data_IF_339217106144
#
_entry.id   IF_339217106144
#
_cell.length_a   1.000
_cell.length_b   1.000
_cell.length_c   1.000
_cell.angle_alpha   90.00
_cell.angle_beta   90.00
_cell.angle_gamma   90.00
#
_symmetry.space_group_name_H-M   'P 1'
#
loop_
_entity.id
_entity.type
_entity.pdbx_description
1 polymer ?
#
# COMPACT_ATOMS: atom_id res chain seq x y z
N UNK A 1 12.73 59.19 21.55
CA UNK A 1 11.78 59.55 22.09
C UNK A 1 10.77 58.30 21.97
N UNK A 2 9.92 57.83 23.55
CA UNK A 2 8.73 57.22 23.46
C UNK A 2 9.26 56.04 23.25
N UNK A 3 9.39 55.08 24.84
CA UNK A 3 8.95 54.36 25.49
C UNK A 3 7.54 54.11 25.32
N UNK A 4 7.64 53.08 26.11
CA UNK A 4 7.78 52.17 27.73
C UNK A 4 8.00 50.52 27.47
N UNK A 5 8.34 49.43 27.85
CA UNK A 5 8.81 49.23 29.09
C UNK A 5 7.75 48.02 29.58
N UNK A 6 8.63 46.96 29.91
CA UNK A 6 8.50 45.42 30.46
C UNK A 6 7.90 45.64 32.12
N UNK A 7 7.77 44.99 32.96
CA UNK A 7 8.35 44.15 33.77
C UNK A 7 8.01 42.78 34.06
N UNK A 8 8.56 41.78 34.76
CA UNK A 8 8.73 40.50 34.65
C UNK A 8 7.95 40.34 36.08
N UNK A 9 8.33 38.68 36.51
CA UNK A 9 8.18 38.19 37.81
C UNK A 9 6.66 37.93 38.71
N UNK A 10 6.51 36.42 38.77
CA UNK A 10 6.15 35.77 40.22
C UNK A 10 6.06 34.78 40.64
N UNK A 11 6.86 33.69 40.97
CA UNK A 11 7.18 32.60 41.50
C UNK A 11 6.28 32.19 42.28
N UNK A 12 5.00 31.09 42.47
CA UNK A 12 5.19 30.23 43.63
C UNK A 12 4.21 29.11 43.34
N UNK A 13 4.59 27.97 43.83
CA UNK A 13 4.54 26.21 43.60
C UNK A 13 3.22 26.21 44.92
N UNK A 14 2.36 25.55 44.85
CA UNK A 14 1.91 24.65 46.15
C UNK A 14 0.62 23.26 45.36
N UNK A 15 1.19 22.62 45.50
CA UNK A 15 0.57 21.39 45.09
C UNK A 15 -0.31 20.67 46.72
N UNK A 16 -1.11 19.74 46.56
CA UNK A 16 -1.42 18.69 47.72
C UNK A 16 -2.98 17.92 47.33
N UNK A 17 -3.09 16.81 46.40
CA UNK A 17 -3.76 16.08 47.18
C UNK A 17 -5.14 15.97 48.01
N UNK A 18 -5.74 15.47 47.42
CA UNK A 18 -6.95 14.90 48.68
C UNK A 18 -7.73 13.77 47.86
N UNK A 19 -8.04 12.16 48.30
CA UNK A 19 -8.50 11.18 48.16
C UNK A 19 -9.77 10.90 49.17
N UNK A 20 -10.90 10.45 48.05
CA UNK A 20 -12.21 9.80 48.36
C UNK A 20 -13.27 9.81 47.65
N UNK A 21 -14.28 9.13 46.74
CA UNK A 21 -14.71 7.95 47.51
C UNK A 21 -15.84 8.54 47.97
N UNK A 22 -16.76 7.50 47.03
CA UNK A 22 -18.56 7.97 47.42
C UNK A 22 -19.37 7.76 46.10
N UNK A 23 -20.27 6.63 46.45
CA UNK A 23 -21.17 5.96 44.96
C UNK A 23 -22.56 6.66 45.48
N UNK A 24 -23.44 5.93 44.11
CA UNK A 24 -24.68 5.93 44.22
C UNK A 24 -25.54 7.48 44.09
N UNK A 25 -26.18 7.29 43.36
CA UNK A 25 -27.90 7.40 42.50
C UNK A 25 -28.06 7.62 41.29
N UNK A 26 -28.87 6.74 40.58
CA UNK A 26 -30.00 6.49 39.48
C UNK A 26 -30.86 8.35 39.55
N UNK A 27 -30.96 8.64 38.58
CA UNK A 27 -32.51 8.88 38.06
C UNK A 27 -32.55 8.72 36.10
N UNK A 28 -32.83 7.90 35.59
CA UNK A 28 -33.36 7.59 34.61
C UNK A 28 -35.06 8.80 34.40
N UNK A 29 -34.70 9.57 33.07
CA UNK A 29 -35.77 10.30 32.83
C UNK A 29 -36.19 9.88 31.40
N UNK A 30 -37.00 9.19 31.55
CA UNK A 30 -38.06 8.66 29.77
C UNK A 30 -39.13 9.71 29.80
N UNK A 31 -39.11 10.48 29.10
CA UNK A 31 -40.06 10.89 28.12
C UNK A 31 -40.57 10.90 26.57
N UNK A 32 -41.71 9.76 26.64
CA UNK A 32 -43.01 9.70 25.06
C UNK A 32 -42.87 11.25 25.09
N UNK A 33 -43.10 10.87 23.81
CA UNK A 33 -44.21 11.80 22.50
C UNK A 33 -44.26 11.66 21.22
N UNK A 34 -44.92 10.64 20.75
CA UNK A 34 -46.01 10.28 19.70
C UNK A 34 -45.90 11.05 18.50
N UNK A 35 -45.72 10.17 17.63
CA UNK A 35 -46.35 9.80 16.55
C UNK A 35 -46.42 11.30 15.13
N UNK A 36 -46.12 11.55 14.46
CA UNK A 36 -46.98 11.36 12.84
C UNK A 36 -46.74 10.48 12.08
N UNK A 37 -47.66 9.98 11.56
CA UNK A 37 -47.05 8.88 9.86
C UNK A 37 -48.32 9.66 8.91
N UNK A 38 -47.75 10.42 8.23
CA UNK A 38 -48.31 10.58 6.47
C UNK A 38 -48.00 9.53 6.10
N UNK A 39 -49.22 8.77 5.07
CA UNK A 39 -49.76 8.07 3.70
C UNK A 39 -49.34 8.91 3.02
N UNK A 40 -49.07 8.70 2.19
CA UNK A 40 -49.54 9.32 0.74
C UNK A 40 -49.41 8.68 -0.49
N UNK A 41 -50.65 8.10 -1.01
CA UNK A 41 -51.12 7.08 -2.13
C UNK A 41 -50.66 6.81 -3.24
N UNK A 42 -50.67 5.85 -3.77
CA UNK A 42 -50.24 5.42 -5.04
C UNK A 42 -51.07 6.21 -6.14
N UNK A 43 -50.05 6.12 -7.35
CA UNK A 43 -50.67 6.59 -8.61
C UNK A 43 -50.19 5.74 -9.39
N UNK A 44 -50.74 4.84 -10.34
CA UNK A 44 -50.27 4.10 -11.69
C UNK A 44 -50.55 4.59 -12.77
N UNK A 45 -49.94 4.86 -13.71
CA UNK A 45 -51.04 4.86 -14.93
C UNK A 45 -49.89 4.11 -15.86
N UNK A 46 -50.22 3.00 -17.02
CA UNK A 46 -50.12 2.16 -17.39
C UNK A 46 -50.07 2.94 -19.38
N UNK A 47 -49.40 1.61 -20.14
CA UNK A 47 -49.90 1.18 -21.76
C UNK A 47 -48.53 2.21 -22.31
N UNK A 48 -48.17 1.88 -23.14
CA UNK A 48 -48.70 0.97 -24.33
C UNK A 48 -47.33 0.21 -24.89
N UNK A 49 -47.60 -1.23 -25.99
CA UNK A 49 -47.01 -1.90 -26.82
C UNK A 49 -47.20 -1.68 -27.98
N UNK A 50 -46.59 -2.06 -29.14
CA UNK A 50 -46.35 -2.78 -30.16
C UNK A 50 -47.15 -1.87 -31.13
N UNK A 51 -47.15 -2.65 -32.96
CA UNK A 51 -46.35 -3.56 -33.43
C UNK A 51 -45.53 -3.37 -34.90
N UNK A 52 -44.92 -4.33 -35.34
CA UNK A 52 -44.80 -4.52 -36.50
C UNK A 52 -44.68 -4.62 -37.95
N UNK A 53 -43.88 -4.72 -38.75
CA UNK A 53 -43.91 -5.24 -40.07
C UNK A 53 -44.62 -5.00 -41.47
N UNK A 54 -43.44 -5.36 -42.38
CA UNK A 54 -44.14 -6.13 -43.88
C UNK A 54 -43.45 -5.80 -44.63
N UNK A 55 -42.27 -6.60 -45.51
CA UNK A 55 -42.60 -7.67 -46.62
C UNK A 55 -42.93 -6.62 -48.01
N UNK A 56 -42.07 -7.48 -49.22
CA UNK A 56 -41.54 -8.60 -49.39
C UNK A 56 -41.02 -7.93 -50.83
N UNK A 57 -40.34 -8.61 -51.47
CA UNK A 57 -40.48 -9.62 -52.62
C UNK A 57 -38.96 -10.03 -52.90
N UNK A 58 -39.03 -11.32 -54.30
CA UNK A 58 -38.31 -12.29 -54.94
C UNK A 58 -38.82 -12.28 -56.15
N UNK A 59 -38.24 -12.84 -57.10
CA UNK A 59 -38.31 -13.23 -58.79
C UNK A 59 -37.10 -13.88 -59.36
N UNK A 60 -36.96 -14.92 -59.48
CA UNK A 60 -36.70 -16.40 -60.21
C UNK A 60 -35.63 -15.76 -61.59
N UNK A 61 -35.53 -17.27 -62.14
CA UNK A 61 -33.95 -17.70 -62.65
C UNK A 61 -33.41 -17.39 -64.22
N UNK A 62 -32.18 -17.69 -64.61
CA UNK A 62 -31.91 -18.32 -65.95
C UNK A 62 -30.29 -18.97 -65.91
N UNK A 63 -30.75 -19.82 -66.85
CA UNK A 63 -29.85 -21.06 -66.72
C UNK A 63 -28.41 -21.28 -68.10
N UNK A 64 -27.41 -22.00 -67.17
CA UNK A 64 -26.28 -23.02 -68.36
C UNK A 64 -25.63 -21.95 -68.80
N UNK A 65 -24.35 -22.49 -69.13
CA UNK A 65 -23.99 -23.79 -69.04
C UNK A 65 -22.30 -24.30 -68.55
N UNK A 66 -22.20 -25.35 -68.16
CA UNK A 66 -21.28 -26.49 -67.61
C UNK A 66 -20.29 -26.37 -68.64
N UNK A 67 -18.67 -26.47 -68.30
CA UNK A 67 -17.54 -26.68 -69.05
C UNK A 67 -16.42 -26.82 -68.34
N UNK A 68 -15.17 -27.07 -68.42
CA UNK A 68 -14.85 -28.27 -67.39
C UNK A 68 -13.21 -28.27 -66.40
N UNK A 69 -13.82 -28.86 -65.35
CA UNK A 69 -12.70 -28.78 -64.75
C UNK A 69 -11.04 -28.87 -65.29
N UNK A 70 -9.68 -28.27 -65.09
CA UNK A 70 -8.50 -28.34 -65.73
C UNK A 70 -7.43 -27.78 -64.26
N UNK A 71 -7.25 -29.45 -63.57
CA UNK A 71 -5.68 -29.20 -62.45
C UNK A 71 -5.60 -28.40 -61.68
N UNK A 72 -5.76 -28.20 -60.39
CA UNK A 72 -5.46 -27.90 -58.94
C UNK A 72 -3.81 -27.73 -59.33
N UNK A 73 -3.35 -26.37 -58.85
CA UNK A 73 -1.88 -25.88 -58.71
C UNK A 73 -2.32 -25.56 -57.26
N UNK A 74 -1.75 -26.25 -56.23
CA UNK A 74 -1.76 -26.19 -54.70
C UNK A 74 -1.26 -24.43 -55.22
N UNK A 75 -1.58 -23.66 -53.98
CA UNK A 75 -0.86 -22.07 -53.61
C UNK A 75 -0.55 -22.98 -52.24
N UNK A 76 0.80 -22.64 -52.03
CA UNK A 76 0.99 -22.78 -50.55
C UNK A 76 0.43 -21.80 -49.97
N UNK A 77 0.09 -21.83 -48.55
CA UNK A 77 -0.53 -21.17 -47.48
C UNK A 77 0.55 -19.71 -47.55
N UNK A 78 0.43 -18.57 -48.25
CA UNK A 78 1.32 -17.83 -47.18
C UNK A 78 0.63 -17.19 -46.25
N UNK A 79 1.54 -17.42 -44.67
CA UNK A 79 1.23 -16.92 -44.03
C UNK A 79 2.07 -15.61 -43.68
N UNK A 80 0.78 -14.84 -43.99
CA UNK A 80 0.68 -13.28 -43.50
C UNK A 80 1.35 -13.61 -42.00
N UNK A 81 2.66 -13.02 -41.45
CA UNK A 81 3.03 -13.29 -40.03
C UNK A 81 2.20 -11.62 -39.97
N UNK A 82 1.26 -11.53 -38.96
CA UNK A 82 0.63 -11.03 -38.35
C UNK A 82 2.15 -10.03 -37.33
N UNK A 83 2.52 -9.15 -38.03
CA UNK A 83 3.30 -8.49 -37.17
C UNK A 83 2.92 -8.02 -35.83
N UNK A 84 3.17 -8.86 -34.77
CA UNK A 84 2.88 -8.22 -33.30
C UNK A 84 3.43 -7.02 -32.97
N UNK A 85 2.40 -5.51 -33.03
CA UNK A 85 3.18 -4.44 -32.20
C UNK A 85 3.72 -4.68 -31.16
N UNK A 86 4.73 -5.44 -30.60
CA UNK A 86 5.30 -5.60 -29.54
C UNK A 86 6.19 -5.07 -29.54
N UNK A 87 6.79 -3.68 -28.99
CA UNK A 87 7.98 -3.19 -28.73
C UNK A 87 9.03 -3.63 -27.53
N UNK A 88 8.69 -4.76 -27.12
CA UNK A 88 9.12 -5.64 -26.29
C UNK A 88 10.73 -6.53 -26.46
N UNK A 89 11.70 -5.99 -26.66
CA UNK A 89 12.88 -6.74 -27.03
C UNK A 89 12.47 -8.09 -26.43
N UNK A 90 12.67 -9.15 -27.02
CA UNK A 90 12.64 -10.78 -27.20
C UNK A 90 13.59 -10.89 -25.90
N UNK A 91 13.49 -11.49 -24.83
CA UNK A 91 14.15 -11.87 -23.93
C UNK A 91 15.13 -12.58 -24.16
N UNK A 92 16.34 -12.75 -24.60
CA UNK A 92 17.47 -13.20 -24.78
C UNK A 92 18.15 -14.65 -24.24
N UNK A 93 17.20 -14.98 -23.27
CA UNK A 93 17.44 -16.56 -23.30
C UNK A 93 16.27 -16.52 -22.82
N UNK A 94 15.53 -18.27 -23.84
CA UNK A 94 14.83 -19.07 -24.01
C UNK A 94 15.07 -20.04 -22.60
N UNK A 95 14.24 -20.01 -21.76
CA UNK A 95 14.34 -20.92 -20.52
C UNK A 95 13.37 -22.17 -20.84
N UNK A 96 14.55 -23.69 -21.38
CA UNK A 96 13.44 -24.24 -21.80
C UNK A 96 12.63 -24.45 -20.73
N UNK A 97 11.28 -24.73 -20.90
CA UNK A 97 9.99 -25.08 -20.20
C UNK A 97 9.51 -26.31 -20.70
N UNK A 98 10.35 -26.88 -21.28
CA UNK A 98 9.65 -28.62 -22.35
C UNK A 98 9.44 -29.36 -21.20
N UNK A 99 10.27 -29.77 -20.54
CA UNK A 99 10.15 -30.78 -19.02
C UNK A 99 9.89 -29.86 -17.99
N UNK A 100 8.91 -29.17 -18.01
CA UNK A 100 8.15 -28.24 -16.79
C UNK A 100 7.02 -28.82 -16.82
N UNK A 101 5.94 -29.55 -16.46
CA UNK A 101 4.55 -29.75 -16.45
C UNK A 101 4.05 -28.65 -15.93
N UNK A 102 2.84 -28.46 -17.03
CA UNK A 102 2.13 -27.13 -17.02
C UNK A 102 1.10 -27.33 -15.96
N UNK A 103 1.55 -26.51 -14.71
CA UNK A 103 0.94 -26.34 -13.40
C UNK A 103 0.28 -25.03 -13.43
N UNK A 104 -1.41 -24.84 -13.31
CA UNK A 104 -1.94 -23.57 -12.76
C UNK A 104 -1.09 -22.26 -12.02
N UNK A 105 -1.02 -21.07 -12.26
CA UNK A 105 -0.52 -20.57 -11.48
C UNK A 105 -1.21 -20.42 -9.79
N UNK A 106 -2.18 -20.90 -9.39
CA UNK A 106 -2.48 -21.40 -8.35
C UNK A 106 -1.98 -22.01 -7.56
N UNK A 107 -0.93 -23.04 -8.10
CA UNK A 107 -0.27 -23.84 -7.62
C UNK A 107 1.13 -23.41 -6.62
N UNK A 108 0.37 -23.56 -5.56
CA UNK A 108 1.26 -23.03 -4.65
C UNK A 108 2.57 -23.86 -4.03
N UNK A 109 3.66 -23.65 -3.28
CA UNK A 109 4.16 -24.86 -2.86
C UNK A 109 3.69 -25.30 -1.64
N UNK A 110 4.25 -25.97 -0.69
CA UNK A 110 3.76 -26.36 0.64
C UNK A 110 3.99 -25.15 1.56
N UNK A 111 5.01 -24.62 1.46
CA UNK A 111 5.52 -23.36 2.40
C UNK A 111 4.30 -22.40 2.16
N UNK A 112 4.39 -21.67 0.72
CA UNK A 112 3.22 -21.03 0.52
C UNK A 112 1.58 -20.92 1.01
N UNK A 113 1.51 -22.28 0.36
CA UNK A 113 -0.09 -23.11 1.28
C UNK A 113 -0.14 -22.75 2.51
N UNK A 114 0.87 -23.50 3.50
CA UNK A 114 0.60 -23.31 4.43
C UNK A 114 0.82 -21.45 4.88
N UNK A 115 1.46 -20.95 4.59
CA UNK A 115 1.45 -19.38 4.62
C UNK A 115 0.12 -18.66 4.32
N UNK A 116 -0.85 -18.68 3.51
CA UNK A 116 -2.06 -18.66 3.23
C UNK A 116 -3.27 -19.18 4.09
N UNK A 117 -3.32 -20.77 4.60
CA UNK A 117 -3.65 -20.89 5.45
C UNK A 117 -3.79 -20.65 6.98
N UNK A 118 -2.29 -19.87 7.71
CA UNK A 118 -2.16 -19.25 8.69
C UNK A 118 -2.29 -18.11 8.86
N UNK A 119 -2.17 -17.42 7.77
CA UNK A 119 -2.64 -15.85 8.05
C UNK A 119 -4.14 -15.62 7.64
N UNK A 120 -5.03 -16.50 6.94
CA UNK A 120 -5.98 -16.53 6.93
C UNK A 120 -7.23 -17.19 7.96
N UNK A 121 -6.25 -17.56 8.92
CA UNK A 121 -6.75 -18.61 10.23
C UNK A 121 -6.77 -17.18 11.30
N UNK A 122 -5.20 -16.35 11.19
CA UNK A 122 -5.15 -15.15 12.19
C UNK A 122 -5.66 -14.64 11.89
N UNK A 123 -6.19 -13.97 10.56
CA UNK A 123 -6.70 -12.47 9.74
C UNK A 123 -8.54 -12.76 10.68
N UNK A 124 -9.09 -13.95 10.22
CA UNK A 124 -10.29 -14.35 11.07
C UNK A 124 -10.58 -14.55 12.51
N UNK A 125 -9.23 -15.10 13.03
CA UNK A 125 -9.65 -15.03 14.58
C UNK A 125 -9.49 -13.42 15.06
N UNK A 126 -8.48 -12.91 14.71
CA UNK A 126 -8.26 -12.42 15.94
C UNK A 126 -8.38 -10.02 14.76
N UNK A 127 -8.39 -10.20 13.45
CA UNK A 127 -8.41 -8.98 13.16
C UNK A 127 -9.78 -8.48 12.55
N UNK A 128 -10.77 -9.66 12.20
CA UNK A 128 -12.16 -9.61 11.74
C UNK A 128 -13.00 -9.38 13.03
N UNK A 129 -13.12 -9.55 14.04
CA UNK A 129 -13.98 -8.89 15.26
C UNK A 129 -13.23 -7.33 15.32
N UNK A 130 -12.33 -7.42 14.84
CA UNK A 130 -11.54 -5.85 15.51
C UNK A 130 -11.73 -4.50 14.07
N UNK A 131 -11.65 -5.22 12.93
CA UNK A 131 -12.01 -4.62 11.87
C UNK A 131 -12.94 -3.23 11.52
N UNK A 132 -14.42 -3.54 12.14
CA UNK A 132 -14.94 -2.52 12.12
C UNK A 132 -14.48 -1.57 13.09
N UNK A 133 -14.65 -1.98 14.16
CA UNK A 133 -13.95 -0.76 15.39
C UNK A 133 -13.17 -0.51 15.01
N UNK A 134 -11.75 -0.39 14.31
CA UNK A 134 -10.54 0.48 13.36
C UNK A 134 -11.21 1.39 12.75
N UNK A 135 -11.47 0.80 11.97
CA UNK A 135 -12.36 1.92 11.07
C UNK A 135 -12.89 2.47 11.32
N UNK A 136 -14.14 3.02 12.37
CA UNK A 136 -14.98 3.72 13.36
C UNK A 136 -14.17 4.95 14.01
N UNK A 137 -13.11 4.13 14.83
CA UNK A 137 -12.01 5.18 15.37
C UNK A 137 -10.89 5.27 14.46
N UNK A 138 -10.83 4.97 13.27
CA UNK A 138 -9.76 5.63 12.23
C UNK A 138 -8.17 5.52 12.99
N UNK A 139 -8.17 4.27 13.75
CA UNK A 139 -6.77 3.77 14.35
C UNK A 139 -6.65 2.01 14.58
N UNK A 140 -5.19 2.13 14.17
CA UNK A 140 -4.62 0.97 14.13
C UNK A 140 -4.64 -0.08 15.59
N UNK A 141 -4.99 -0.70 16.15
CA UNK A 141 -5.25 -0.99 16.94
C UNK A 141 -3.38 -1.63 17.92
N UNK A 142 -2.76 -1.23 18.74
CA UNK A 142 -1.56 -1.99 18.68
C UNK A 142 -1.42 -3.62 18.88
N UNK A 143 -2.06 -3.86 19.64
CA UNK A 143 -2.30 -5.36 19.67
C UNK A 143 -2.52 -6.21 18.29
N UNK A 144 -2.99 -5.27 17.29
CA UNK A 144 -2.44 -6.30 15.87
C UNK A 144 -1.64 -5.93 15.33
N UNK A 145 -0.57 -4.96 15.45
CA UNK A 145 0.63 -4.49 15.24
C UNK A 145 1.46 -5.43 15.84
N UNK A 146 1.36 -6.08 16.93
CA UNK A 146 2.79 -6.52 18.06
C UNK A 146 2.03 -8.39 17.32
N UNK A 147 1.09 -8.65 17.11
CA UNK A 147 0.82 -10.16 16.63
C UNK A 147 1.09 -9.85 15.32
N UNK A 148 1.52 -8.90 14.41
CA UNK A 148 1.41 -9.29 13.04
C UNK A 148 3.11 -9.51 12.88
N UNK A 149 3.90 -8.61 14.06
CA UNK A 149 5.19 -8.94 14.48
C UNK A 149 5.81 -10.59 14.79
N UNK A 150 4.54 -11.19 15.97
CA UNK A 150 4.79 -12.54 16.17
C UNK A 150 4.71 -13.70 15.41
N UNK A 151 3.58 -13.40 14.66
CA UNK A 151 3.37 -14.41 13.67
C UNK A 151 4.46 -14.17 12.66
N UNK A 152 5.39 -13.46 12.20
CA UNK A 152 6.57 -13.29 11.61
C UNK A 152 6.11 -12.38 10.02
N UNK A 153 5.22 -11.89 9.92
CA UNK A 153 4.48 -11.80 9.35
C UNK A 153 4.68 -10.19 8.51
N UNK A 154 5.65 -9.47 9.54
CA UNK A 154 6.28 -7.91 9.12
C UNK A 154 7.95 -8.36 8.85
N UNK A 155 8.72 -9.57 8.76
CA UNK A 155 9.95 -9.80 8.57
C UNK A 155 9.64 -11.29 7.42
N UNK A 156 8.96 -11.45 6.03
CA UNK A 156 8.33 -12.44 5.66
C UNK A 156 9.74 -12.98 4.88
N UNK A 157 10.34 -11.98 4.06
CA UNK A 157 11.48 -11.95 3.36
C UNK A 157 13.19 -12.08 4.06
N UNK A 158 13.22 -11.11 5.15
CA UNK A 158 14.22 -10.58 5.65
C UNK A 158 14.91 -12.40 5.91
N UNK A 159 16.03 -12.93 5.80
CA UNK A 159 16.75 -13.74 6.38
C UNK A 159 16.70 -14.21 7.88
N UNK A 160 16.84 -15.26 8.17
CA UNK A 160 16.51 -16.02 9.68
C UNK A 160 17.52 -15.43 10.10
N UNK A 161 18.37 -15.43 9.22
CA UNK A 161 19.70 -14.65 10.55
C UNK A 161 19.58 -13.48 11.27
N UNK A 162 18.71 -12.56 10.58
CA UNK A 162 17.88 -11.68 10.94
C UNK A 162 16.79 -11.75 11.82
N UNK A 163 16.57 -12.97 11.88
CA UNK A 163 14.97 -13.27 12.50
C UNK A 163 14.04 -12.72 12.09
N UNK A 164 13.68 -12.65 10.62
CA UNK A 164 12.76 -12.83 10.00
C UNK A 164 12.57 -14.02 9.66
N UNK A 165 11.26 -14.71 8.62
CA UNK A 165 10.95 -15.91 7.88
C UNK A 165 11.65 -16.48 6.81
N UNK A 166 12.77 -16.03 6.23
CA UNK A 166 13.66 -16.54 4.89
C UNK A 166 12.46 -16.69 4.02
N UNK A 167 11.36 -16.26 4.14
CA UNK A 167 10.09 -16.69 2.87
C UNK A 167 10.59 -16.34 1.36
N UNK A 168 10.21 -16.66 0.86
CA UNK A 168 10.20 -15.68 -0.80
C UNK A 168 8.72 -14.47 -0.73
N UNK A 169 9.01 -14.03 -2.21
CA UNK A 169 8.34 -12.42 -2.32
C UNK A 169 6.68 -13.50 -2.58
N UNK A 170 6.55 -14.36 -3.38
CA UNK A 170 4.82 -14.78 -3.48
C UNK A 170 4.62 -15.22 -1.89
N UNK A 171 5.08 -15.86 -0.71
CA UNK A 171 4.79 -15.72 0.57
C UNK A 171 4.42 -14.23 0.90
N UNK A 172 4.93 -13.49 0.53
CA UNK A 172 4.47 -12.17 1.65
C UNK A 172 3.04 -11.38 0.45
N UNK A 173 3.34 -11.87 -0.85
CA UNK A 173 1.65 -11.34 -1.64
C UNK A 173 0.81 -12.27 -1.32
N UNK A 174 0.98 -13.45 -0.74
CA UNK A 174 -0.03 -14.66 -0.29
C UNK A 174 -0.94 -13.95 0.82
N UNK A 175 0.52 -13.22 1.98
CA UNK A 175 0.17 -12.73 3.22
C UNK A 175 -0.62 -11.36 3.15
N UNK A 176 -0.26 -10.81 2.28
CA UNK A 176 -1.23 -9.21 1.72
C UNK A 176 -2.02 -9.55 1.14
N UNK A 177 -2.50 -11.01 0.48
CA UNK A 177 -3.94 -10.92 0.06
C UNK A 177 -4.90 -11.48 0.83
N UNK A 178 -4.59 -12.43 2.15
CA UNK A 178 -5.32 -13.09 3.35
C UNK A 178 -5.42 -11.90 4.10
N UNK A 179 -4.75 -11.21 4.15
CA UNK A 179 -4.89 -9.99 5.06
C UNK A 179 -5.92 -9.28 4.75
N UNK A 180 -6.25 -9.17 3.75
CA UNK A 180 -7.30 -7.73 2.61
C UNK A 180 -8.16 -7.99 2.68
N UNK A 181 -8.29 -9.37 2.48
CA UNK A 181 -9.85 -10.52 2.84
C UNK A 181 -10.60 -9.86 3.88
N UNK A 182 -9.84 -10.18 4.98
CA UNK A 182 -10.50 -9.07 5.90
C UNK A 182 -10.39 -7.74 6.36
N UNK A 183 -9.28 -7.07 6.30
CA UNK A 183 -9.13 -5.88 6.45
C UNK A 183 -7.83 -5.17 5.54
N UNK A 184 -8.19 -4.64 4.49
CA UNK A 184 -7.01 -3.69 3.70
C UNK A 184 -6.40 -2.58 4.41
N UNK A 185 -6.63 -1.98 5.78
CA UNK A 185 -5.89 -1.28 6.48
C UNK A 185 -4.64 -1.96 7.40
N UNK A 186 -5.16 -3.55 7.75
CA UNK A 186 -3.62 -4.32 7.96
C UNK A 186 -2.70 -4.70 6.76
N UNK A 187 -3.75 -4.97 5.70
CA UNK A 187 -3.12 -5.53 4.90
C UNK A 187 -2.05 -4.71 3.87
N UNK A 188 -2.24 -3.46 4.02
CA UNK A 188 -1.17 -2.05 3.38
C UNK A 188 -0.22 -1.83 4.59
N UNK A 189 -0.35 -2.14 5.77
CA UNK A 189 0.55 -1.86 6.99
C UNK A 189 1.63 -3.05 6.73
N UNK A 190 1.36 -4.40 6.62
CA UNK A 190 1.80 -5.31 6.40
C UNK A 190 2.74 -5.50 4.45
N UNK A 191 1.64 -4.90 3.54
CA UNK A 191 2.56 -4.63 2.36
C UNK A 191 3.46 -3.77 2.13
N UNK A 192 3.59 -2.26 3.05
CA UNK A 192 4.37 -1.17 2.55
C UNK A 192 5.99 -1.82 3.28
N UNK A 193 5.56 -2.29 4.49
CA UNK A 193 6.33 -2.79 5.34
C UNK A 193 7.49 -3.76 4.62
N UNK A 194 7.01 -4.59 4.08
CA UNK A 194 6.93 -5.85 3.44
C UNK A 194 8.06 -5.62 1.92
N UNK A 195 6.69 -5.43 0.92
CA UNK A 195 7.66 -5.19 -0.39
C UNK A 195 8.50 -3.48 -0.29
N UNK A 196 8.22 -2.54 0.79
CA UNK A 196 8.63 -1.58 -0.03
C UNK A 196 10.34 -0.68 0.88
N UNK A 197 9.83 -0.90 2.91
CA UNK A 197 11.06 -0.94 3.55
C UNK A 197 11.90 -2.26 3.72
N UNK A 198 11.29 -3.64 3.75
CA UNK A 198 12.38 -4.22 4.07
C UNK A 198 13.35 -4.76 2.76
N UNK A 199 12.63 -4.87 1.89
CA UNK A 199 12.89 -5.15 0.51
C UNK A 199 14.13 -3.43 0.05
N UNK A 200 14.02 -2.44 0.51
CA UNK A 200 15.07 -1.71 -0.11
C UNK A 200 16.45 -1.81 0.99
N UNK A 201 16.22 -2.17 2.17
CA UNK A 201 17.07 -2.37 3.05
C UNK A 201 18.11 -3.89 2.60
N UNK A 202 17.23 -4.59 2.14
CA UNK A 202 17.89 -6.22 2.09
C UNK A 202 18.33 -5.84 0.37
N UNK A 203 18.25 -4.97 -0.49
CA UNK A 203 18.95 -4.60 -1.77
C UNK A 203 20.22 -3.55 -1.37
N UNK A 204 19.62 -2.38 -1.07
CA UNK A 204 20.46 -1.30 -0.94
C UNK A 204 21.09 -1.02 0.48
N UNK A 205 20.60 -1.65 1.36
CA UNK A 205 21.12 -1.44 3.25
C UNK A 205 22.84 -2.05 2.64
N UNK A 206 23.76 -1.03 3.95
CA UNK A 206 24.97 -1.40 3.73
C UNK A 206 24.91 -2.51 5.03
N UNK A 207 26.20 -3.11 5.15
CA UNK A 207 26.48 -3.83 6.19
C UNK A 207 25.94 -3.79 7.55
N UNK A 208 26.45 -2.85 8.10
CA UNK A 208 25.84 -1.26 8.91
C UNK A 208 24.45 -1.53 9.68
N UNK A 209 23.95 -1.15 8.36
CA UNK A 209 22.00 -0.78 7.96
C UNK A 209 21.70 -2.07 8.24
N UNK A 210 21.68 -3.28 7.65
CA UNK A 210 21.12 -4.51 7.98
C UNK A 210 21.41 -4.99 9.23
N UNK A 211 22.61 -5.16 9.63
CA UNK A 211 23.13 -5.67 10.97
C UNK A 211 22.43 -5.09 11.87
N UNK A 212 22.00 -3.96 12.29
CA UNK A 212 20.90 -3.02 12.56
C UNK A 212 19.38 -2.80 12.55
N UNK A 213 19.00 -2.80 11.67
CA UNK A 213 18.06 -2.61 11.13
C UNK A 213 16.76 -3.61 10.92
N UNK A 214 17.78 -4.93 10.12
CA UNK A 214 16.56 -6.44 9.77
C UNK A 214 15.98 -6.80 10.74
N UNK A 215 16.91 -6.89 12.49
CA UNK A 215 16.53 -7.87 13.11
C UNK A 215 15.27 -6.69 14.23
N UNK A 216 15.66 -5.45 13.69
CA UNK A 216 14.42 -4.69 14.75
C UNK A 216 12.64 -4.69 13.62
N UNK A 217 13.33 -4.25 12.37
CA UNK A 217 12.16 -4.86 11.45
C UNK A 217 11.25 -5.50 11.09
N UNK A 218 12.28 -6.86 11.50
CA UNK A 218 11.06 -8.26 11.85
C UNK A 218 10.63 -8.27 12.50
N UNK A 219 10.88 -7.49 13.89
CA UNK A 219 10.53 -8.35 15.56
C UNK A 219 9.85 -7.07 16.16
N UNK A 220 9.35 -5.85 15.98
CA UNK A 220 9.04 -4.53 16.98
C UNK A 220 9.40 -3.47 16.00
N UNK A 221 10.16 -3.06 14.96
CA UNK A 221 9.89 -1.68 14.64
C UNK A 221 9.25 -1.48 12.72
N UNK A 222 8.15 -0.72 12.86
CA UNK A 222 7.53 -0.31 11.82
C UNK A 222 8.18 0.08 10.85
N UNK A 223 8.14 -0.14 9.94
CA UNK A 223 8.82 0.70 8.98
C UNK A 223 7.71 2.03 7.75
N UNK A 224 8.45 2.73 7.76
CA UNK A 224 7.55 4.01 6.80
C UNK A 224 8.09 4.09 5.44
N UNK A 225 7.56 4.50 4.09
CA UNK A 225 8.49 4.75 3.04
C UNK A 225 8.00 6.31 2.89
N UNK A 226 8.68 6.97 2.33
CA UNK A 226 8.36 8.75 2.39
C UNK A 226 9.08 9.22 1.04
N UNK A 227 8.15 9.02 0.22
CA UNK A 227 8.33 9.57 -1.24
C UNK A 227 7.44 10.59 -1.48
N UNK A 228 6.33 10.93 -2.10
CA UNK A 228 5.32 11.39 -2.21
C UNK A 228 5.60 12.62 -1.47
N UNK A 229 4.95 14.15 -2.21
CA UNK A 229 4.49 15.30 -1.76
C UNK A 229 3.65 16.31 -2.09
N UNK A 230 3.44 17.33 -1.59
CA UNK A 230 2.37 17.94 -1.58
C UNK A 230 2.60 18.70 -3.10
N UNK A 231 3.68 18.77 -3.78
CA UNK A 231 3.87 19.26 -5.41
C UNK A 231 4.02 18.34 -6.39
N UNK A 232 4.70 17.01 -5.87
CA UNK A 232 5.27 15.71 -6.14
C UNK A 232 4.45 14.12 -5.77
N UNK A 233 3.36 14.10 -6.33
CA UNK A 233 2.93 12.79 -6.56
C UNK A 233 2.87 12.12 -7.72
N UNK A 234 2.44 12.05 -9.09
CA UNK A 234 2.24 11.34 -10.19
C UNK A 234 3.58 11.94 -10.93
N UNK A 235 3.87 12.59 -10.64
CA UNK A 235 5.55 13.05 -11.18
C UNK A 235 6.37 12.85 -10.12
N UNK A 236 6.55 11.80 -9.24
CA UNK A 236 6.67 11.48 -7.80
C UNK A 236 8.98 12.01 -7.96
N UNK A 237 9.43 11.84 -9.18
CA UNK A 237 10.60 12.66 -9.12
C UNK A 237 10.68 14.21 -9.00
N UNK A 238 9.85 14.86 -9.28
CA UNK A 238 9.65 16.59 -9.21
C UNK A 238 9.63 16.75 -7.46
N UNK A 239 9.91 15.96 -6.78
CA UNK A 239 10.23 16.54 -4.92
C UNK A 239 11.00 17.46 -4.79
N UNK A 240 10.71 18.09 -4.22
CA UNK A 240 11.50 19.59 -3.43
C UNK A 240 12.04 19.32 -2.19
N UNK A 241 12.12 18.14 -1.21
CA UNK A 241 12.34 18.34 0.10
C UNK A 241 13.91 17.86 -0.22
N UNK A 242 14.95 18.61 0.27
CA UNK A 242 16.74 18.64 -0.30
C UNK A 242 17.36 18.29 1.13
N UNK A 243 18.17 17.59 0.33
CA UNK A 243 19.90 17.06 1.03
C UNK A 243 20.96 18.21 1.22
N UNK A 244 21.21 18.46 2.13
CA UNK A 244 23.25 19.12 1.75
C UNK A 244 23.65 18.12 2.84
N UNK A 245 25.10 17.97 2.33
CA UNK A 245 25.79 17.91 3.12
C UNK A 245 26.87 17.98 3.99
N UNK A 246 26.98 17.94 5.00
CA UNK A 246 27.27 18.10 6.35
C UNK A 246 28.56 17.24 6.75
N UNK A 247 29.60 18.20 7.47
CA UNK A 247 30.74 17.42 7.94
C UNK A 247 30.36 16.22 8.42
N UNK A 248 29.52 15.70 8.96
CA UNK A 248 28.98 14.72 10.00
C UNK A 248 28.16 13.51 8.77
N UNK A 249 27.65 13.82 7.75
CA UNK A 249 26.89 13.35 6.87
C UNK A 249 25.76 14.05 5.80
N UNK A 250 24.74 14.18 6.17
CA UNK A 250 23.68 14.95 5.44
C UNK A 250 22.88 15.92 6.58
N UNK A 251 21.86 16.88 6.14
CA UNK A 251 20.61 17.48 6.38
C UNK A 251 19.94 17.79 6.02
N UNK A 252 18.37 17.27 6.03
CA UNK A 252 17.34 17.01 5.36
C UNK A 252 16.54 18.52 5.67
N UNK A 253 15.58 19.08 4.66
CA UNK A 253 14.87 20.11 5.22
C UNK A 253 13.73 19.35 3.87
N UNK A 254 12.31 19.76 4.57
CA UNK A 254 11.25 19.68 3.60
C UNK A 254 10.01 19.29 4.38
N UNK A 255 9.10 18.47 3.44
CA UNK A 255 7.95 18.18 3.54
C UNK A 255 7.53 16.60 2.62
N UNK A 256 6.91 15.76 3.42
CA UNK A 256 6.49 14.34 2.88
C UNK A 256 5.01 14.57 2.95
N UNK A 257 4.30 13.82 2.11
CA UNK A 257 2.77 13.55 1.79
C UNK A 257 2.23 12.37 1.74
N UNK A 258 1.31 11.98 2.35
CA UNK A 258 0.61 10.64 1.81
C UNK A 258 1.58 9.53 2.45
N UNK A 259 2.42 9.64 3.51
CA UNK A 259 3.27 8.58 3.82
C UNK A 259 2.15 7.53 4.86
N UNK A 260 2.13 6.10 4.66
CA UNK A 260 1.72 5.53 5.21
C UNK A 260 2.03 4.53 6.17
N UNK A 261 1.75 3.97 7.07
CA UNK A 261 2.41 3.76 8.42
C UNK A 261 3.25 4.76 9.20
N UNK A 262 3.12 6.31 9.12
CA UNK A 262 3.27 7.20 9.92
C UNK A 262 3.20 7.22 11.60
N UNK A 263 2.40 6.69 11.80
CA UNK A 263 2.37 6.70 13.20
C UNK A 263 2.93 5.68 14.41
N UNK A 264 2.50 4.60 13.55
CA UNK A 264 3.05 3.42 13.96
C UNK A 264 5.14 3.52 14.01
N UNK A 265 4.98 4.13 12.66
CA UNK A 265 6.55 3.72 12.26
C UNK A 265 7.80 4.32 13.31
N UNK A 266 8.78 3.61 13.58
CA UNK A 266 9.75 4.28 14.09
C UNK A 266 11.19 4.20 13.14
N UNK A 267 10.67 4.04 11.63
CA UNK A 267 11.79 3.55 10.76
C UNK A 267 11.72 4.37 9.46
N UNK A 268 11.96 5.17 8.89
CA UNK A 268 11.60 6.01 7.65
C UNK A 268 12.85 5.43 6.37
N UNK A 269 12.39 5.63 5.33
CA UNK A 269 13.07 4.93 4.24
C UNK A 269 12.94 6.78 3.45
N UNK A 270 13.41 7.75 3.75
CA UNK A 270 13.60 9.04 2.81
C UNK A 270 14.06 9.53 1.58
N UNK A 271 13.53 9.70 0.84
CA UNK A 271 13.76 10.35 -0.59
C UNK A 271 14.30 11.68 -0.86
N UNK A 272 15.39 12.44 -0.67
CA UNK A 272 15.34 13.71 -0.71
C UNK A 272 16.61 14.03 -1.90
N UNK A 273 16.22 15.51 -2.59
CA UNK A 273 17.17 15.71 -3.86
C UNK A 273 18.59 16.24 -3.25
N UNK A 274 19.78 15.65 -3.40
CA UNK A 274 21.33 16.31 -2.73
C UNK A 274 21.97 17.20 -3.84
N UNK A 275 21.15 17.31 -4.78
CA UNK A 275 21.60 18.17 -6.38
C UNK A 275 20.16 18.38 -6.95
N UNK A 276 19.91 19.93 -6.92
CA UNK A 276 18.81 19.77 -7.48
C UNK A 276 18.89 20.23 -8.92
N UNK A 277 20.01 20.61 -9.21
CA UNK A 277 20.40 20.80 -10.84
C UNK A 277 20.67 19.48 -11.84
N UNK A 278 20.72 18.41 -10.83
CA UNK A 278 20.72 17.23 -11.78
C UNK A 278 19.51 16.98 -11.49
N UNK A 279 18.05 17.27 -11.26
CA UNK A 279 16.49 17.01 -11.38
C UNK A 279 16.84 15.75 -10.81
N UNK A 280 15.67 14.37 -11.34
CA UNK A 280 15.54 13.47 -10.66
C UNK A 280 16.79 12.60 -10.34
N UNK A 281 17.94 12.48 -10.94
CA UNK A 281 19.17 12.07 -10.71
C UNK A 281 20.05 13.00 -9.95
N UNK A 282 19.55 13.84 -8.92
CA UNK A 282 20.21 14.46 -7.49
C UNK A 282 19.71 13.97 -6.58
N UNK A 283 18.46 13.24 -6.99
CA UNK A 283 17.88 12.26 -5.76
C UNK A 283 18.70 11.00 -5.13
N UNK A 284 18.29 10.81 -3.27
CA UNK A 284 19.76 10.16 -2.61
C UNK A 284 18.13 9.80 -1.46
N UNK A 285 18.65 8.18 -0.88
CA UNK A 285 17.38 7.94 -0.20
C UNK A 285 18.41 7.72 1.35
N UNK A 286 18.05 7.99 2.14
CA UNK A 286 18.29 7.90 3.24
C UNK A 286 17.18 7.16 4.50
N UNK A 287 18.09 6.54 5.38
CA UNK A 287 17.23 6.34 6.66
C UNK A 287 17.04 7.21 7.63
N UNK A 288 15.90 7.29 8.50
CA UNK A 288 15.69 8.17 9.24
C UNK A 288 14.22 8.09 10.25
N UNK A 289 15.13 7.60 11.51
CA UNK A 289 14.47 7.65 12.63
C UNK A 289 13.31 8.35 13.46
N UNK A 290 12.59 7.70 14.18
CA UNK A 290 11.56 8.78 14.41
C UNK A 290 12.12 9.55 15.98
N UNK A 291 12.10 11.06 16.27
CA UNK A 291 12.36 11.68 17.04
C UNK A 291 13.73 11.73 17.10
N UNK A 292 14.50 11.96 15.60
CA UNK A 292 15.47 12.88 15.01
C UNK A 292 14.98 14.09 15.42
N UNK A 293 15.85 15.37 15.93
CA UNK A 293 15.68 16.27 16.06
C UNK A 293 15.22 17.24 14.66
N UNK A 294 14.36 17.63 14.47
CA UNK A 294 13.54 18.88 13.30
C UNK A 294 12.76 17.43 12.53
N UNK A 295 12.41 16.06 13.01
CA UNK A 295 11.65 15.59 12.16
C UNK A 295 10.15 15.55 13.22
N UNK A 296 9.03 15.56 12.25
CA UNK A 296 7.68 15.97 13.00
C UNK A 296 7.17 15.24 12.48
N UNK A 297 5.84 15.01 12.72
CA UNK A 297 4.92 13.53 12.58
C UNK A 297 3.40 14.68 12.30
N UNK A 298 2.45 15.48 11.46
CA UNK A 298 1.75 16.15 11.23
C UNK A 298 0.55 15.05 11.36
N UNK A 299 -0.81 16.08 11.65
CA UNK A 299 -2.15 15.42 12.35
C UNK A 299 -2.37 14.27 10.88
N UNK A 300 -2.76 13.52 11.23
CA UNK A 300 -3.15 12.00 10.65
C UNK A 300 -4.24 12.52 9.32
N UNK A 301 -4.48 12.43 8.24
CA UNK A 301 -5.59 12.54 7.13
C UNK A 301 -6.98 11.88 7.28
N UNK A 302 -7.98 12.68 7.20
CA UNK A 302 -9.42 11.97 7.38
C UNK A 302 -9.70 11.63 5.84
N UNK A 303 -9.39 10.00 5.75
CA UNK A 303 -9.60 9.04 4.30
C UNK A 303 -10.79 8.30 4.48
N UNK A 304 -11.55 8.46 3.26
CA UNK A 304 -12.59 7.94 2.90
C UNK A 304 -12.79 6.39 3.30
N UNK A 305 -11.46 5.67 3.11
CA UNK A 305 -10.94 4.08 3.45
C UNK A 305 -9.86 4.20 4.02
N UNK A 306 -9.51 2.77 4.40
CA UNK A 306 -7.91 2.28 4.78
C UNK A 306 -8.03 3.27 6.12
N UNK A 307 -8.87 3.57 6.70
CA UNK A 307 -9.21 4.66 8.15
C UNK A 307 -8.44 4.55 8.79
N UNK A 308 -8.14 2.89 9.46
CA UNK A 308 -7.43 2.61 10.19
C UNK A 308 -5.39 2.90 10.41
N UNK A 309 -4.89 2.75 8.91
CA UNK A 309 -3.83 2.91 8.53
C UNK A 309 -3.67 4.00 8.70
N UNK A 310 -2.54 4.49 9.33
CA UNK A 310 -1.86 5.70 9.55
C UNK A 310 -1.14 6.55 8.49
N UNK A 311 -1.95 7.88 7.77
CA UNK A 311 -1.34 8.46 6.83
C UNK A 311 -1.26 9.99 7.27
N UNK A 312 0.29 10.25 7.20
CA UNK A 312 0.62 11.68 7.89
C UNK A 312 1.55 12.54 6.83
N UNK A 313 1.68 13.78 6.89
CA UNK A 313 2.50 14.29 6.24
C UNK A 313 3.59 14.47 7.20
N UNK A 314 5.22 14.32 7.07
CA UNK A 314 6.15 14.19 7.57
C UNK A 314 6.75 15.40 7.05
N UNK A 315 7.29 16.45 8.26
CA UNK A 315 7.98 17.69 8.08
C UNK A 315 9.43 17.20 8.18
N UNK A 316 10.69 17.75 8.05
CA UNK A 316 12.17 17.82 7.93
C UNK A 316 12.20 19.42 8.35
N UNK A 317 12.57 19.74 9.46
CA UNK A 317 13.79 20.66 9.59
C UNK A 317 15.16 20.65 9.91
N UNK A 318 16.10 20.62 9.18
CA UNK A 318 17.22 20.84 9.39
C UNK A 318 17.48 19.51 9.91
N UNK A 319 17.03 18.60 9.78
CA UNK A 319 17.14 17.12 10.26
C UNK A 319 19.02 16.54 10.25
N UNK A 320 19.72 16.55 11.08
CA UNK A 320 20.81 16.00 10.84
C UNK A 320 20.90 14.60 10.74
N UNK A 321 21.01 13.44 9.35
CA UNK A 321 21.47 12.64 9.15
C UNK A 321 23.10 12.07 9.45
N UNK A 322 23.19 10.89 10.20
CA UNK A 322 24.60 10.58 10.05
C UNK A 322 25.09 10.31 9.02
N UNK A 323 26.44 9.94 8.01
CA UNK A 323 26.57 9.24 6.66
C UNK A 323 26.38 8.21 6.60
N UNK A 324 26.51 6.96 7.66
CA UNK A 324 26.42 5.85 7.68
C UNK A 324 24.46 5.39 7.16
N UNK A 325 23.44 6.77 7.95
CA UNK A 325 21.51 6.28 7.34
C UNK A 325 21.92 6.19 5.88
N UNK A 326 23.02 6.73 4.98
CA UNK A 326 22.91 6.61 3.24
C UNK A 326 22.24 5.31 3.02
N UNK A 327 21.11 4.95 2.33
CA UNK A 327 21.10 4.17 1.66
C UNK A 327 21.59 3.64 0.37
N UNK A 328 22.15 2.69 -0.19
CA UNK A 328 22.76 2.44 -0.91
C UNK A 328 23.71 4.04 -1.24
N UNK A 329 24.11 4.08 -2.67
CA UNK A 329 24.49 5.52 -3.21
C UNK A 329 23.81 6.55 -3.16
N UNK A 330 24.40 8.06 -3.37
CA UNK A 330 24.26 9.30 -3.73
C UNK A 330 23.48 9.22 -5.27
N UNK A 331 22.64 10.31 -5.33
CA UNK A 331 22.22 10.27 -6.19
C UNK A 331 21.64 8.98 -6.83
N UNK A 332 21.15 7.64 -6.41
CA UNK A 332 20.27 6.77 -7.14
C UNK A 332 19.36 6.67 -6.73
N UNK A 333 18.79 7.54 -5.56
CA UNK A 333 17.24 7.03 -5.00
C UNK A 333 16.25 7.12 -5.88
N UNK A 334 16.44 8.06 -6.80
CA UNK A 334 15.53 7.76 -7.97
C UNK A 334 15.23 5.92 -8.62
N UNK A 335 16.59 5.86 -9.26
CA UNK A 335 16.25 4.04 -9.50
C UNK A 335 15.97 3.28 -8.36
N UNK A 336 16.28 3.54 -6.90
CA UNK A 336 15.83 2.50 -5.83
C UNK A 336 14.06 3.11 -5.88
N UNK A 337 13.77 4.11 -6.18
CA UNK A 337 12.37 4.11 -5.22
C UNK A 337 11.57 3.81 -6.73
N UNK A 338 11.80 3.63 -7.75
CA UNK A 338 10.86 2.63 -8.88
C UNK A 338 11.21 1.39 -9.25
N UNK A 339 12.20 0.55 -8.82
CA UNK A 339 12.59 -0.13 -8.50
C UNK A 339 11.43 -1.03 -7.60
N UNK A 340 11.33 -0.36 -6.27
CA UNK A 340 10.77 -0.29 -5.15
C UNK A 340 9.32 -0.63 -5.38
N UNK A 341 8.48 0.48 -5.97
CA UNK A 341 7.23 0.55 -6.39
C UNK A 341 6.96 -0.33 -7.60
N UNK A 342 8.20 -0.87 -7.77
CA UNK A 342 7.45 -2.22 -8.98
C UNK A 342 7.00 -3.25 -8.51
N UNK A 343 7.69 -3.44 -7.51
CA UNK A 343 7.12 -4.65 -6.66
C UNK A 343 6.01 -4.38 -5.22
N UNK A 344 6.34 -3.19 -5.18
CA UNK A 344 5.06 -2.31 -3.90
C UNK A 344 3.42 -2.65 -4.76
N UNK A 345 3.52 -2.64 -6.31
CA UNK A 345 2.45 -2.46 -7.29
C UNK A 345 1.72 -3.62 -6.73
N UNK A 346 2.63 -4.76 -6.92
CA UNK A 346 2.00 -6.20 -6.88
C UNK A 346 1.56 -6.69 -5.31
N UNK A 347 2.20 -6.34 -4.56
CA UNK A 347 1.52 -6.29 -3.17
C UNK A 347 0.17 -5.45 -2.97
N UNK A 348 0.04 -4.00 -3.72
CA UNK A 348 -1.32 -3.40 -3.75
C UNK A 348 -2.25 -4.27 -4.61
N UNK A 349 -1.41 -5.27 -5.78
CA UNK A 349 -2.96 -5.90 -6.64
C UNK A 349 -3.29 -6.96 -5.88
N UNK A 350 -2.59 -7.43 -5.14
CA UNK A 350 -2.57 -8.63 -4.21
C UNK A 350 -4.02 -8.01 -2.88
N UNK A 351 -3.63 -6.73 -2.31
CA UNK A 351 -4.68 -6.28 -1.56
C UNK A 351 -6.03 -6.23 -2.45
N UNK A 352 -5.85 -5.41 -3.57
CA UNK A 352 -6.79 -5.43 -4.12
C UNK A 352 -8.04 -6.51 -4.36
N UNK A 353 -6.98 -7.84 -4.66
CA UNK A 353 -7.73 -9.26 -5.31
C UNK A 353 -8.20 -9.46 -3.97
N UNK A 354 -7.79 -9.68 -2.51
CA UNK A 354 -7.80 -9.91 -1.42
C UNK A 354 -9.31 -9.20 -0.58
N UNK A 355 -9.18 -8.14 -0.60
CA UNK A 355 -10.60 -7.34 -0.52
C UNK A 355 -11.56 -7.45 -1.29
N UNK A 356 -11.36 -8.14 -2.97
CA UNK A 356 -12.64 -8.63 -3.66
C UNK A 356 -12.98 -9.17 -3.40
N UNK A 357 -12.36 -10.03 -3.22
CA UNK A 357 -12.55 -11.97 -2.46
C UNK A 357 -13.70 -11.71 -1.03
N UNK A 358 -12.84 -10.97 -0.28
CA UNK A 358 -13.64 -10.79 0.82
C UNK A 358 -15.23 -10.41 0.72
N UNK A 359 -15.27 -9.59 -0.19
CA UNK A 359 -16.52 -8.72 -0.51
C UNK A 359 -17.54 -9.20 -0.79
N UNK A 360 -16.90 -10.02 -2.13
CA UNK A 360 -18.08 -11.58 -2.78
C UNK A 360 -18.03 -12.50 -1.94
N UNK A 361 -17.45 -13.02 -0.93
CA UNK A 361 -17.84 -14.57 -0.13
C UNK A 361 -18.87 -13.67 1.41
N UNK A 362 -18.86 -12.49 1.04
CA UNK A 362 -19.79 -11.81 2.45
C UNK A 362 -21.28 -11.31 1.91
N UNK A 363 -20.97 -11.10 0.53
CA UNK A 363 -22.16 -11.14 -0.58
C UNK A 363 -22.76 -12.35 -0.32
N UNK A 364 -22.13 -13.34 -0.81
CA UNK A 364 -22.34 -14.81 -1.27
C UNK A 364 -22.97 -15.50 -0.06
N UNK A 365 -21.97 -15.39 0.90
CA UNK A 365 -22.74 -16.49 2.27
C UNK A 365 -24.03 -15.34 2.41
#
# INVERSE_FOLDING_TARGET
>A
MCRAAVPAEAVAACGKTYKGGGQVHTHAHTRHVTQAHTTRTMASIAKTLRPLARTAAASSPASRPLRPAAAARRLAPQHTARRCLSTTAARREAVDISDIPPTPITHLSETEALMGETVAKFANEVILPKARAMDEAEAMDPAVVEQLFEQGLMGIEIPEEYGGSGMNFTAAIIAIEELARVDPSVSVLCDVHNTLVNTALLKWGSAQLKKEWLPRLATNTVGSFCLSEPVSGSDAFALATKAVRTDGGYKISGSKMWITNSVEANFFIVFANLDPSKKYKGITAFVVEKGTPGFSIAKKEKKLGIKASSTCVINFDDVEIPAGNLLGNEFEGYKYAIALLNEGRIGIAAQMTGLALGAWENAAG
#
